data_IF_116192939349
#
_entry.id   IF_116192939349
#
_cell.length_a   1.000
_cell.length_b   1.000
_cell.length_c   1.000
_cell.angle_alpha   90.00
_cell.angle_beta   90.00
_cell.angle_gamma   90.00
#
_symmetry.space_group_name_H-M   'P 1'
#
loop_
_entity.id
_entity.type
_entity.pdbx_description
1 polymer ?
#
# COMPACT_ATOMS: atom_id res chain seq x y z
N UNK A 1 3.03 -9.33 -18.41
CA UNK A 1 3.89 -9.67 -17.01
C UNK A 1 5.40 -9.96 -17.30
N UNK A 2 5.79 -10.75 -18.28
CA UNK A 2 7.31 -10.97 -18.57
C UNK A 2 8.21 -10.27 -19.15
N UNK A 3 7.88 -9.15 -19.53
CA UNK A 3 8.70 -8.07 -20.27
C UNK A 3 8.53 -7.06 -19.04
N UNK A 4 8.03 -6.85 -17.54
CA UNK A 4 7.99 -6.22 -16.87
C UNK A 4 9.12 -7.32 -15.68
N UNK A 5 9.12 -8.50 -15.95
CA UNK A 5 10.10 -9.39 -15.22
C UNK A 5 11.73 -9.14 -15.88
N UNK A 6 11.78 -8.69 -17.22
CA UNK A 6 12.69 -8.34 -17.82
C UNK A 6 13.67 -6.83 -17.40
N UNK A 7 13.04 -5.83 -17.15
CA UNK A 7 13.20 -4.50 -17.14
C UNK A 7 13.67 -4.98 -15.87
N UNK A 8 13.02 -5.68 -14.40
CA UNK A 8 13.48 -6.05 -12.83
C UNK A 8 14.84 -6.38 -13.51
N UNK A 9 15.28 -7.74 -14.24
CA UNK A 9 16.30 -7.98 -14.37
C UNK A 9 17.57 -7.02 -15.14
N UNK A 10 17.15 -6.73 -16.16
CA UNK A 10 18.27 -5.07 -17.11
C UNK A 10 18.18 -3.69 -16.23
N UNK A 11 16.83 -3.71 -15.34
CA UNK A 11 16.82 -2.58 -15.06
C UNK A 11 17.69 -2.69 -13.68
N UNK A 12 16.88 -2.79 -12.59
CA UNK A 12 16.81 -2.93 -11.20
C UNK A 12 17.83 -3.72 -10.44
N UNK A 13 18.37 -5.00 -11.15
CA UNK A 13 19.34 -5.67 -11.47
C UNK A 13 20.80 -5.37 -11.61
N UNK A 14 20.88 -4.57 -12.14
CA UNK A 14 21.88 -4.31 -12.92
C UNK A 14 22.99 -3.22 -11.82
N UNK A 15 24.16 -3.29 -12.25
CA UNK A 15 24.94 -2.34 -11.40
C UNK A 15 24.65 -0.85 -11.19
N UNK A 16 24.02 -0.46 -11.93
CA UNK A 16 23.09 1.17 -12.05
C UNK A 16 21.99 1.21 -11.00
N UNK A 17 21.04 0.04 -11.34
CA UNK A 17 20.08 -0.42 -10.45
C UNK A 17 20.31 -0.87 -9.07
N UNK A 18 21.15 -1.36 -8.63
CA UNK A 18 21.57 -1.94 -7.15
C UNK A 18 22.22 -1.16 -6.77
N UNK A 19 22.83 0.15 -6.95
CA UNK A 19 23.64 1.70 -6.88
C UNK A 19 22.07 2.51 -5.99
N UNK A 20 21.23 2.29 -6.96
CA UNK A 20 19.70 3.26 -6.54
C UNK A 20 18.82 2.42 -5.39
N UNK A 21 19.30 1.49 -5.05
CA UNK A 21 17.79 0.96 -4.21
C UNK A 21 17.87 1.59 -2.70
N UNK A 22 17.76 1.15 -1.90
CA UNK A 22 17.16 1.53 -0.30
C UNK A 22 17.38 0.40 0.34
N UNK A 23 18.65 -0.01 0.84
CA UNK A 23 18.39 -0.89 1.72
C UNK A 23 19.15 -0.61 3.52
N UNK A 24 17.79 -1.14 4.61
CA UNK A 24 16.72 -1.74 3.97
C UNK A 24 15.94 -0.89 3.66
N UNK A 25 14.67 -1.27 2.88
CA UNK A 25 13.65 -0.58 2.75
C UNK A 25 12.73 0.51 3.40
N UNK A 26 12.97 0.08 4.52
CA UNK A 26 12.45 0.43 5.70
C UNK A 26 12.93 -0.14 6.98
N UNK A 27 14.10 1.42 7.44
CA UNK A 27 14.92 0.85 8.98
C UNK A 27 13.90 0.39 10.28
N UNK A 28 14.65 -0.52 10.75
CA UNK A 28 13.43 -1.24 11.74
C UNK A 28 12.60 -2.10 12.03
N UNK A 29 12.26 -2.35 10.71
CA UNK A 29 10.97 -3.12 10.37
C UNK A 29 10.88 -4.35 9.89
N UNK A 30 12.37 -5.20 10.18
CA UNK A 30 12.56 -6.74 9.38
C UNK A 30 13.62 -6.94 10.73
N UNK A 31 13.11 -8.27 10.64
CA UNK A 31 14.11 -8.96 12.04
C UNK A 31 14.99 -9.84 11.14
N UNK A 32 14.73 -10.67 10.18
CA UNK A 32 15.48 -11.65 9.48
C UNK A 32 15.45 -11.11 7.90
N UNK A 33 16.01 -11.87 7.50
CA UNK A 33 16.78 -11.84 5.62
C UNK A 33 17.09 -10.59 5.50
N UNK A 34 16.99 -10.03 4.26
CA UNK A 34 17.12 -8.91 3.51
C UNK A 34 16.04 -8.18 2.81
N UNK A 35 15.96 -6.97 3.10
CA UNK A 35 14.56 -6.39 2.42
C UNK A 35 15.27 -5.11 1.70
N UNK A 36 14.43 -4.86 0.17
CA UNK A 36 14.79 -3.32 -0.19
C UNK A 36 13.77 -2.97 -1.13
N UNK A 37 13.97 -1.63 -1.88
CA UNK A 37 13.19 -1.00 -1.96
C UNK A 37 13.57 -0.29 -3.49
N UNK A 38 13.11 -0.38 -4.72
CA UNK A 38 13.88 0.72 -5.51
C UNK A 38 12.60 1.55 -6.07
N UNK A 39 12.28 2.53 -5.14
CA UNK A 39 11.55 3.94 -5.35
C UNK A 39 11.52 4.47 -7.07
N UNK A 40 10.17 4.38 -7.44
CA UNK A 40 10.16 5.18 -8.45
C UNK A 40 9.70 6.53 -8.25
N UNK A 41 8.63 6.77 -7.42
CA UNK A 41 7.83 8.18 -6.43
C UNK A 41 8.04 7.91 -5.18
N UNK A 42 8.02 9.41 -4.56
CA UNK A 42 7.71 9.32 -3.17
C UNK A 42 7.27 10.83 -3.34
N UNK A 43 6.00 11.40 -2.86
CA UNK A 43 5.26 12.61 -2.11
C UNK A 43 6.16 13.61 -2.02
N UNK A 44 7.37 13.11 -1.00
CA UNK A 44 8.08 14.15 -0.39
C UNK A 44 9.50 13.92 -1.32
N UNK A 45 9.82 13.04 -2.54
CA UNK A 45 10.42 12.60 -2.69
C UNK A 45 11.53 12.31 -2.49
N UNK A 46 12.79 12.53 -2.95
CA UNK A 46 14.42 11.03 -2.69
C UNK A 46 15.11 12.03 -1.92
N UNK A 47 15.35 11.71 -0.66
CA UNK A 47 16.13 12.03 0.62
C UNK A 47 17.84 12.94 -0.30
N UNK A 48 17.63 13.90 -0.30
CA UNK A 48 18.84 15.16 -1.10
C UNK A 48 18.63 15.86 -2.18
N UNK A 49 17.38 15.17 -3.02
CA UNK A 49 16.82 15.97 -4.19
C UNK A 49 15.54 16.41 -3.93
N UNK A 50 15.32 17.16 -4.71
CA UNK A 50 13.78 18.12 -4.68
C UNK A 50 13.17 17.16 -5.53
N UNK A 51 11.81 16.25 -4.92
CA UNK A 51 11.36 15.42 -6.47
C UNK A 51 10.94 16.62 -6.99
N UNK A 52 10.74 16.84 -8.41
CA UNK A 52 9.87 17.18 -9.39
C UNK A 52 8.58 16.78 -8.63
N UNK A 53 7.89 17.94 -7.95
CA UNK A 53 6.66 17.18 -7.16
C UNK A 53 5.95 16.48 -8.19
N UNK A 54 5.64 15.66 -7.77
CA UNK A 54 4.17 14.74 -8.95
C UNK A 54 4.75 14.06 -10.05
N UNK A 55 5.68 13.95 -10.06
CA UNK A 55 6.59 12.98 -11.20
C UNK A 55 7.20 11.53 -10.87
N UNK A 56 6.80 10.27 -11.81
CA UNK A 56 8.18 9.42 -11.33
C UNK A 56 9.49 9.89 -11.38
N UNK A 57 10.30 9.21 -11.26
CA UNK A 57 11.53 9.50 -10.99
C UNK A 57 12.38 9.24 -12.49
N UNK A 58 13.14 10.31 -13.32
CA UNK A 58 13.57 9.91 -14.63
C UNK A 58 14.74 9.52 -14.06
N UNK A 59 15.20 9.33 -13.69
CA UNK A 59 16.91 8.69 -13.57
C UNK A 59 16.51 7.46 -13.34
N UNK A 60 15.64 6.78 -12.62
CA UNK A 60 15.08 5.25 -12.06
C UNK A 60 14.19 5.10 -13.36
N UNK A 61 12.99 5.75 -13.54
CA UNK A 61 12.36 5.39 -14.86
C UNK A 61 13.30 5.14 -16.28
N UNK A 62 14.59 5.39 -16.67
CA UNK A 62 15.22 4.57 -17.54
C UNK A 62 15.72 3.33 -17.42
N UNK A 63 15.55 2.93 -16.00
CA UNK A 63 15.87 1.75 -15.83
C UNK A 63 14.79 0.52 -15.84
N UNK A 64 13.78 1.22 -16.02
CA UNK A 64 12.43 0.18 -16.11
C UNK A 64 11.22 1.21 -16.94
N UNK A 65 11.39 1.45 -18.40
CA UNK A 65 10.66 2.13 -18.94
C UNK A 65 9.62 2.21 -19.33
N UNK A 66 8.88 0.76 -19.26
CA UNK A 66 7.93 0.32 -19.56
C UNK A 66 7.06 0.63 -18.37
N UNK A 67 7.67 0.06 -17.32
CA UNK A 67 6.78 -0.13 -15.96
C UNK A 67 6.44 1.66 -15.94
N UNK A 68 7.54 2.49 -16.06
CA UNK A 68 7.18 3.81 -15.59
C UNK A 68 5.95 4.37 -16.88
N UNK A 69 5.60 3.94 -18.09
CA UNK A 69 4.98 4.28 -19.09
C UNK A 69 3.47 3.41 -18.60
N UNK A 70 3.54 2.63 -18.21
CA UNK A 70 2.27 1.94 -17.82
C UNK A 70 1.95 2.79 -15.98
N UNK A 71 2.47 3.20 -15.81
CA UNK A 71 2.25 3.85 -14.42
C UNK A 71 1.85 5.11 -14.51
N UNK A 72 2.38 5.90 -16.00
CA UNK A 72 1.72 6.92 -16.02
C UNK A 72 0.52 7.07 -16.87
N UNK A 73 0.10 6.01 -18.02
CA UNK A 73 -1.05 5.75 -18.72
C UNK A 73 -2.26 5.36 -17.18
N UNK A 74 -1.67 5.09 -16.66
CA UNK A 74 -2.55 4.74 -15.64
C UNK A 74 -3.05 5.35 -14.68
N UNK A 75 -2.26 6.91 -14.71
CA UNK A 75 -2.17 7.64 -13.42
C UNK A 75 -1.93 7.57 -12.06
N UNK A 76 -1.06 6.68 -12.00
CA UNK A 76 -0.34 5.97 -11.03
C UNK A 76 0.68 6.62 -10.74
N UNK A 77 1.32 7.45 -9.66
CA UNK A 77 -0.15 7.59 -8.11
C UNK A 77 -0.73 8.62 -8.69
N UNK A 78 -2.05 8.86 -8.39
CA UNK A 78 -2.80 9.74 -8.67
C UNK A 78 -2.26 11.28 -8.70
N UNK A 79 -1.60 11.62 -7.13
CA UNK A 79 -0.98 12.80 -7.23
C UNK A 79 -0.28 13.06 -8.51
N UNK A 80 0.24 12.33 -9.38
CA UNK A 80 1.06 12.58 -10.56
C UNK A 80 0.06 12.95 -11.45
N UNK A 81 -1.02 13.03 -11.49
CA UNK A 81 -2.30 13.99 -12.44
C UNK A 81 -2.51 15.09 -11.04
N UNK A 82 -1.93 15.06 -10.45
CA UNK A 82 -1.91 16.67 -9.96
C UNK A 82 -3.23 17.83 -9.10
N UNK A 83 -3.86 16.74 -8.80
CA UNK A 83 -5.58 17.44 -8.54
C UNK A 83 -5.70 17.27 -6.89
N UNK A 84 -4.84 16.77 -5.94
CA UNK A 84 -4.83 16.49 -4.50
C UNK A 84 -3.69 17.40 -3.83
N UNK A 85 -3.44 17.58 -3.17
CA UNK A 85 -1.94 18.07 -1.80
C UNK A 85 -2.06 16.68 -1.38
N UNK A 86 -0.23 16.09 -1.07
CA UNK A 86 -0.33 15.20 -0.50
C UNK A 86 -0.21 16.23 0.90
N UNK A 87 -0.16 15.26 2.39
CA UNK A 87 -0.68 15.67 3.25
C UNK A 87 0.34 14.39 4.37
N UNK A 88 1.36 13.78 3.49
CA UNK A 88 2.49 13.21 3.71
C UNK A 88 3.24 12.60 2.96
N UNK A 89 4.58 12.74 3.49
CA UNK A 89 5.47 12.18 2.29
C UNK A 89 5.53 10.97 2.00
N UNK A 90 5.01 9.65 2.64
CA UNK A 90 4.88 8.58 1.98
C UNK A 90 3.58 8.36 1.86
N UNK A 91 2.53 9.57 1.91
CA UNK A 91 1.13 9.59 1.57
C UNK A 91 0.61 8.47 0.06
N UNK A 92 1.97 8.65 -0.87
CA UNK A 92 1.76 8.37 -2.21
C UNK A 92 3.30 7.78 -2.41
N UNK A 93 3.49 6.41 -2.76
CA UNK A 93 4.50 6.09 -2.67
C UNK A 93 4.35 4.49 -4.11
N UNK A 94 5.50 4.53 -4.73
CA UNK A 94 5.56 3.44 -5.82
C UNK A 94 7.11 2.99 -5.86
N UNK A 95 7.10 1.79 -5.45
CA UNK A 95 8.35 0.97 -4.72
C UNK A 95 8.35 -0.64 -5.75
N UNK A 96 9.09 -0.91 -6.16
CA UNK A 96 10.14 -2.35 -6.17
C UNK A 96 10.52 -2.56 -4.99
N UNK A 97 9.71 -3.99 -4.73
CA UNK A 97 9.99 -4.12 -3.09
C UNK A 97 10.27 -6.04 -3.02
N UNK A 98 11.76 -5.70 -2.86
CA UNK A 98 12.39 -7.25 -2.21
C UNK A 98 12.65 -7.59 -1.27
N UNK A 99 12.34 -8.95 -1.01
CA UNK A 99 12.57 -9.63 0.32
C UNK A 99 13.18 -11.12 -0.53
N UNK A 100 14.09 -11.46 0.49
CA UNK A 100 14.83 -12.63 0.50
C UNK A 100 13.98 -13.44 1.14
N UNK A 101 14.44 -14.88 0.60
CA UNK A 101 14.03 -16.20 1.66
C UNK A 101 14.51 -16.20 3.27
N UNK A 102 13.20 -16.23 3.72
CA UNK A 102 13.27 -16.41 5.06
C UNK A 102 12.84 -14.93 5.54
N UNK A 103 12.90 -13.75 5.02
CA UNK A 103 12.45 -12.34 5.19
C UNK A 103 11.35 -12.21 6.32
N UNK A 104 11.46 -11.54 7.30
CA UNK A 104 10.32 -11.33 8.31
C UNK A 104 10.49 -9.90 8.35
N UNK A 105 8.95 -9.29 8.01
CA UNK A 105 9.20 -7.57 8.10
C UNK A 105 7.67 -7.79 9.72
N UNK A 106 8.60 -6.97 10.28
CA UNK A 106 7.48 -7.20 11.70
C UNK A 106 6.25 -6.76 11.72
N UNK A 107 5.21 -6.80 12.53
CA UNK A 107 4.08 -6.08 13.01
C UNK A 107 4.01 -4.28 12.46
N UNK A 108 3.45 -3.74 11.92
CA UNK A 108 3.77 -2.17 11.86
C UNK A 108 2.30 -2.06 10.91
N UNK A 109 1.93 -0.50 11.32
CA UNK A 109 1.35 0.17 10.96
C UNK A 109 1.65 1.43 10.08
N UNK A 110 1.34 1.86 8.85
CA UNK A 110 1.18 3.02 8.65
C UNK A 110 0.50 4.30 9.20
N UNK A 111 0.96 5.53 8.60
CA UNK A 111 1.11 6.35 9.64
C UNK A 111 -0.32 7.21 9.11
N UNK A 112 -1.28 6.72 8.71
CA UNK A 112 -2.19 7.14 7.51
C UNK A 112 -3.41 5.88 7.07
N UNK A 113 -4.70 6.23 7.08
CA UNK A 113 -5.50 5.21 6.82
C UNK A 113 -5.95 6.18 5.14
N UNK A 114 -5.13 7.22 5.05
CA UNK A 114 -5.75 8.10 3.73
C UNK A 114 -5.57 7.74 2.43
N UNK A 115 -4.99 6.10 2.42
CA UNK A 115 -4.49 5.59 0.80
C UNK A 115 -4.81 4.04 1.63
N UNK A 116 -4.85 3.04 0.14
CA UNK A 116 -4.79 2.05 0.02
C UNK A 116 -3.17 1.48 -0.79
N UNK A 117 -2.51 0.16 -0.47
CA UNK A 117 -1.74 -0.29 -0.85
C UNK A 117 -2.00 -1.66 -1.47
N UNK A 118 -1.39 -1.54 -2.94
CA UNK A 118 -1.70 -2.11 -4.20
C UNK A 118 -0.11 -2.93 -4.32
N UNK A 119 -0.10 -4.39 -4.09
CA UNK A 119 1.22 -5.01 -4.27
C UNK A 119 0.97 -5.90 -5.82
N UNK A 120 1.90 -5.91 -6.52
CA UNK A 120 1.45 -6.57 -7.85
C UNK A 120 3.13 -8.03 -7.36
N UNK A 121 2.73 -9.32 -7.84
CA UNK A 121 3.79 -10.27 -7.51
C UNK A 121 4.54 -10.22 -8.94
N UNK A 122 5.65 -10.28 -8.86
CA UNK A 122 6.25 -10.23 -9.99
C UNK A 122 7.35 -11.00 -10.55
N UNK A 123 7.64 -11.69 -8.94
CA UNK A 123 8.44 -12.89 -8.99
C UNK A 123 8.75 -13.31 -7.80
N UNK A 124 8.95 -15.01 -7.37
CA UNK A 124 9.08 -15.29 -6.04
C UNK A 124 7.60 -15.56 -5.55
N UNK A 125 6.40 -15.49 -6.90
CA UNK A 125 4.97 -15.68 -6.14
C UNK A 125 4.79 -16.72 -5.89
N UNK A 126 3.62 -17.25 -4.76
CA UNK A 126 3.13 -18.59 -4.50
C UNK A 126 2.46 -19.05 -5.57
N UNK A 127 2.35 -20.69 -5.49
CA UNK A 127 1.65 -21.20 -6.62
C UNK A 127 0.29 -21.10 -6.24
N UNK A 128 -0.48 -21.83 -7.31
CA UNK A 128 -2.04 -21.59 -7.48
C UNK A 128 -2.50 -22.85 -6.09
N UNK A 129 -3.10 -22.93 -5.17
CA UNK A 129 -3.91 -23.75 -4.21
C UNK A 129 -2.88 -24.53 -3.32
N UNK A 130 -1.50 -23.68 -3.56
CA UNK A 130 -0.57 -23.99 -2.13
C UNK A 130 -0.48 -22.90 -1.13
N UNK A 131 -0.91 -23.27 0.42
CA UNK A 131 -1.07 -22.60 1.82
C UNK A 131 0.47 -23.08 3.03
N UNK A 132 0.65 -24.33 2.67
CA UNK A 132 1.89 -24.51 3.70
C UNK A 132 3.10 -24.39 3.17
N UNK A 133 3.90 -23.53 4.20
CA UNK A 133 5.19 -22.77 3.85
C UNK A 133 5.05 -21.83 2.70
N UNK A 134 3.86 -21.54 2.33
CA UNK A 134 4.07 -20.05 1.38
C UNK A 134 4.21 -18.99 2.14
N UNK A 135 4.81 -17.99 1.26
CA UNK A 135 4.92 -16.45 1.78
C UNK A 135 3.80 -15.80 1.86
N UNK A 136 3.47 -15.13 2.94
CA UNK A 136 2.04 -14.03 2.93
C UNK A 136 2.15 -12.84 3.91
N UNK A 137 1.27 -11.59 3.02
CA UNK A 137 1.20 -10.60 3.89
C UNK A 137 0.36 -10.98 5.10
N UNK A 138 0.05 -10.60 6.25
CA UNK A 138 -0.79 -10.61 7.43
C UNK A 138 -1.22 -9.36 7.40
N UNK A 139 -2.66 -9.19 7.75
CA UNK A 139 -3.25 -7.75 7.93
C UNK A 139 -4.10 -8.06 9.06
N UNK A 140 -4.16 -7.94 10.21
CA UNK A 140 -5.15 -7.95 10.97
C UNK A 140 -4.88 -9.59 11.14
N UNK A 141 -6.06 -10.56 10.83
CA UNK A 141 -5.83 -11.55 11.70
C UNK A 141 -5.95 -12.59 9.97
N UNK A 142 -6.30 -11.63 8.81
CA UNK A 142 -6.00 -12.11 7.40
C UNK A 142 -4.93 -12.10 6.96
N UNK A 143 -4.82 -13.52 6.22
CA UNK A 143 -3.11 -14.39 5.77
C UNK A 143 -3.79 -13.68 3.68
N UNK A 144 -2.97 -13.30 3.36
CA UNK A 144 -2.66 -13.07 2.12
C UNK A 144 -2.08 -13.34 1.42
N UNK A 145 -2.01 -14.15 0.00
CA UNK A 145 -1.18 -14.84 -0.95
C UNK A 145 -0.56 -14.31 -2.16
N UNK A 146 0.29 -13.69 -2.14
CA UNK A 146 0.88 -13.04 -3.42
C UNK A 146 1.04 -14.47 -4.38
N UNK A 147 0.18 -14.02 -6.09
CA UNK A 147 -0.03 -15.24 -7.02
C UNK A 147 0.73 -13.89 -8.05
N UNK A 148 1.38 -14.82 -9.14
CA UNK A 148 1.82 -14.31 -10.07
C UNK A 148 0.54 -13.71 -10.86
N UNK A 149 0.73 -12.40 -11.27
CA UNK A 149 -0.11 -11.72 -12.02
C UNK A 149 -1.66 -10.71 -11.41
N UNK A 150 -1.72 -11.43 -9.83
CA UNK A 150 -2.79 -10.91 -9.38
C UNK A 150 -2.39 -9.83 -8.26
N UNK A 151 -3.03 -8.89 -8.06
CA UNK A 151 -2.91 -7.47 -7.22
C UNK A 151 -3.94 -8.42 -5.97
N UNK A 152 -2.54 -7.56 -5.06
CA UNK A 152 -3.23 -7.50 -3.52
C UNK A 152 -3.94 -5.97 -3.31
N UNK A 153 -4.90 -5.76 -2.81
CA UNK A 153 -5.08 -4.58 -2.06
C UNK A 153 -5.12 -4.59 -0.79
N UNK A 154 -4.84 -3.62 -0.25
CA UNK A 154 -5.15 -3.65 1.18
C UNK A 154 -4.53 -2.25 2.13
N UNK A 155 -5.30 -1.55 2.95
CA UNK A 155 -5.27 -0.97 3.76
C UNK A 155 -3.90 -1.07 5.23
N UNK A 156 -3.04 -0.09 4.95
CA UNK A 156 -1.96 -0.52 5.21
C UNK A 156 -1.83 0.21 6.64
N UNK A 157 -2.62 0.98 7.09
CA UNK A 157 -2.94 1.52 8.38
C UNK A 157 -3.36 0.68 9.40
N UNK A 158 -4.07 -0.68 8.65
CA UNK A 158 -4.21 -1.92 9.90
C UNK A 158 -2.84 -2.74 10.47
N UNK A 159 -2.62 -3.12 10.82
CA UNK A 159 -1.78 -3.86 11.63
C UNK A 159 -1.53 -5.03 10.63
N UNK A 160 -0.01 -4.53 10.20
CA UNK A 160 0.26 -5.42 9.23
C UNK A 160 1.63 -6.20 9.21
N UNK A 161 2.00 -7.19 8.75
CA UNK A 161 3.22 -8.01 9.13
C UNK A 161 3.51 -9.12 7.75
N UNK A 162 4.91 -9.04 7.11
CA UNK A 162 5.13 -9.84 6.00
C UNK A 162 6.11 -10.82 5.96
N UNK A 163 5.43 -12.17 5.70
CA UNK A 163 6.91 -13.23 5.85
C UNK A 163 6.82 -14.06 4.58
N UNK A 164 8.50 -13.64 4.90
CA UNK A 164 8.91 -14.76 3.13
C UNK A 164 9.68 -16.13 3.59
N UNK A 165 8.43 -17.44 2.54
CA UNK A 165 9.28 -18.46 3.32
C UNK A 165 10.35 -18.90 3.21
N UNK A 166 11.34 -19.46 3.55
CA UNK A 166 12.31 -20.05 3.34
C UNK A 166 12.87 -21.08 2.23
N UNK A 167 11.66 -21.60 1.91
CA UNK A 167 12.15 -22.57 0.57
C UNK A 167 11.87 -21.94 -0.60
N UNK A 168 11.91 -20.63 -0.52
CA UNK A 168 11.70 -19.74 -2.22
C UNK A 168 13.20 -20.34 -2.38
N UNK A 169 13.38 -20.41 -3.74
CA UNK A 169 14.27 -20.37 -4.35
C UNK A 169 14.94 -19.41 -5.42
N UNK A 170 14.07 -18.69 -5.32
CA UNK A 170 14.18 -16.79 -5.21
C UNK A 170 13.54 -15.79 -4.83
N UNK A 171 14.24 -14.44 -4.94
CA UNK A 171 13.69 -13.32 -3.76
C UNK A 171 11.87 -12.81 -3.91
N UNK A 172 11.58 -12.79 -3.55
CA UNK A 172 10.44 -11.82 -3.93
C UNK A 172 10.59 -10.58 -4.21
N UNK A 173 9.84 -10.06 -5.74
CA UNK A 173 10.00 -9.19 -5.73
C UNK A 173 8.06 -8.72 -6.31
N UNK A 174 7.86 -7.86 -5.26
CA UNK A 174 6.62 -6.84 -5.72
C UNK A 174 6.63 -5.94 -6.23
N UNK A 175 5.45 -5.27 -7.24
CA UNK A 175 5.20 -3.54 -7.43
C UNK A 175 4.23 -3.42 -6.53
N UNK A 176 4.61 -2.14 -5.77
CA UNK A 176 3.79 -1.96 -4.79
C UNK A 176 3.85 -0.68 -4.67
N UNK A 177 2.69 0.20 -4.91
CA UNK A 177 1.87 1.34 -4.89
C UNK A 177 1.20 1.81 -3.84
N UNK A 178 1.41 2.81 -3.55
CA UNK A 178 0.12 3.33 -2.13
C UNK A 178 -0.73 4.48 -3.42
N UNK A 179 -1.82 4.08 -3.13
CA UNK A 179 -2.89 4.68 -4.02
C UNK A 179 -3.76 5.46 -2.92
N UNK A 180 -4.02 6.92 -3.15
CA UNK A 180 -5.30 7.35 -3.10
C UNK A 180 -6.16 6.68 -2.37
N UNK A 181 -7.24 7.02 -1.12
CA UNK A 181 -8.10 6.20 -0.73
C UNK A 181 -9.07 6.71 -1.47
N UNK A 182 -10.12 5.90 -2.41
CA UNK A 182 -11.21 6.48 -3.29
C UNK A 182 -12.35 7.19 -2.72
N UNK A 183 -12.21 7.07 -1.22
CA UNK A 183 -13.28 8.63 -0.61
C UNK A 183 -13.39 9.81 -0.44
N UNK A 184 -11.51 9.87 -0.90
CA UNK A 184 -10.67 10.99 -0.60
C UNK A 184 -10.35 11.20 -2.27
N UNK A 185 -10.33 10.74 -3.65
CA UNK A 185 -9.58 10.66 -4.59
C UNK A 185 -9.67 12.00 -5.45
N UNK A 186 -10.52 12.80 -4.67
CA UNK A 186 -11.45 14.11 -5.11
C UNK A 186 -11.39 15.21 -4.48
N UNK A 187 -12.12 16.42 -4.94
CA UNK A 187 -11.75 17.67 -3.95
C UNK A 187 -12.89 17.61 -2.80
N UNK A 188 -13.85 17.15 -3.00
CA UNK A 188 -14.83 17.02 -2.14
C UNK A 188 -15.15 15.95 -0.95
N UNK A 189 -14.93 14.98 -1.80
CA UNK A 189 -13.95 13.87 -0.65
C UNK A 189 -12.64 14.10 0.50
N UNK A 190 -11.91 14.73 -0.71
CA UNK A 190 -10.87 15.17 0.17
C UNK A 190 -11.01 16.32 1.17
N UNK A 191 -11.61 17.82 0.78
CA UNK A 191 -12.24 18.52 1.71
C UNK A 191 -13.04 18.28 2.78
N UNK A 192 -14.24 16.72 2.73
CA UNK A 192 -14.72 16.21 3.54
C UNK A 192 -14.26 15.56 4.94
N UNK A 193 -13.19 15.04 4.53
CA UNK A 193 -12.16 14.08 5.20
C UNK A 193 -11.40 14.87 5.96
N UNK A 194 -10.72 16.02 5.45
CA UNK A 194 -9.40 17.04 6.15
C UNK A 194 -10.27 17.88 6.41
N UNK A 195 -11.56 18.50 6.08
CA UNK A 195 -12.01 19.22 7.33
C UNK A 195 -12.29 19.01 8.15
N UNK A 196 -12.17 19.75 9.24
CA UNK A 196 -12.27 19.71 10.64
C UNK A 196 -13.69 19.53 10.65
N UNK A 197 -14.08 18.38 10.87
CA UNK A 197 -15.87 18.70 11.50
C UNK A 197 -15.47 18.75 12.73
N UNK A 198 -16.00 20.40 13.22
CA UNK A 198 -16.41 20.60 14.34
C UNK A 198 -16.59 19.48 15.16
N UNK A 199 -16.26 18.92 16.14
CA UNK A 199 -16.61 17.70 16.74
C UNK A 199 -17.82 18.45 17.27
N UNK A 200 -19.18 17.33 17.09
CA UNK A 200 -20.68 17.93 17.65
C UNK A 200 -20.50 18.29 18.73
N UNK A 201 -21.19 19.46 19.95
CA UNK A 201 -21.62 20.12 20.62
C UNK A 201 -21.22 18.65 21.65
N UNK A 202 -20.18 18.11 22.29
CA UNK A 202 -20.66 16.75 23.53
C UNK A 202 -20.04 16.06 22.39
N UNK A 203 -19.35 15.80 21.54
CA UNK A 203 -18.54 15.02 21.17
C UNK A 203 -17.51 14.35 21.94
N UNK A 204 -17.26 13.05 22.67
CA UNK A 204 -16.13 13.11 23.74
C UNK A 204 -14.72 13.38 22.71
N UNK A 205 -14.41 12.97 22.07
CA UNK A 205 -13.39 13.60 21.13
C UNK A 205 -12.56 15.23 21.00
N UNK A 206 -13.82 16.21 21.36
CA UNK A 206 -13.17 17.47 22.05
C UNK A 206 -12.33 16.85 23.07
N UNK A 207 -11.34 17.24 22.40
CA UNK A 207 -9.78 17.72 23.31
C UNK A 207 -10.62 18.43 24.71
N UNK A 208 -10.50 17.77 25.81
CA UNK A 208 -10.59 18.09 27.43
C UNK A 208 -9.17 19.07 27.40
N UNK A 209 -9.18 20.31 27.50
CA UNK A 209 -8.09 21.03 27.96
C UNK A 209 -6.95 20.84 28.37
N UNK A 210 -5.63 21.33 28.18
CA UNK A 210 -4.64 20.66 28.36
C UNK A 210 -3.63 20.45 29.78
N UNK A 211 -4.93 20.43 30.68
CA UNK A 211 -4.69 20.30 32.17
C UNK A 211 -5.54 19.05 32.39
N UNK A 212 -6.51 17.83 31.33
CA UNK A 212 -7.37 17.33 31.77
C UNK A 212 -6.95 16.20 31.09
N UNK A 213 -5.18 15.74 30.31
CA UNK A 213 -5.17 14.78 29.78
C UNK A 213 -6.09 14.48 28.62
N UNK A 214 -5.34 14.32 27.45
CA UNK A 214 -5.88 13.65 26.36
C UNK A 214 -7.36 12.79 26.62
N UNK A 215 -8.42 13.38 26.14
CA UNK A 215 -9.78 12.37 26.89
C UNK A 215 -9.43 10.75 26.47
N UNK A 216 -9.61 10.15 27.14
CA UNK A 216 -9.55 8.69 27.32
C UNK A 216 -10.06 7.87 25.84
N UNK A 217 -9.43 7.14 25.09
CA UNK A 217 -10.27 6.85 23.30
C UNK A 217 -11.56 6.44 24.14
N UNK A 218 -12.01 6.69 22.86
CA UNK A 218 -13.74 6.84 23.39
C UNK A 218 -13.78 4.54 23.77
N UNK A 219 -14.76 4.29 24.63
CA UNK A 219 -15.35 2.91 24.73
C UNK A 219 -15.69 3.05 23.81
N UNK A 220 -15.25 1.52 23.00
CA UNK A 220 -16.05 0.91 21.86
C UNK A 220 -17.28 0.53 22.06
N UNK A 221 -18.40 1.21 21.58
CA UNK A 221 -19.06 0.94 21.50
C UNK A 221 -19.63 0.06 20.84
N UNK A 222 -20.29 -1.20 21.08
CA UNK A 222 -21.07 -2.48 20.46
C UNK A 222 -21.86 -2.15 19.14
N UNK A 223 -21.28 -2.11 18.13
CA UNK A 223 -22.32 -1.42 16.58
C UNK A 223 -22.44 -0.47 15.93
N UNK A 224 -21.25 0.29 16.51
CA UNK A 224 -20.85 1.63 15.64
C UNK A 224 -20.91 1.02 13.91
N UNK A 225 -21.73 1.15 13.71
CA UNK A 225 -21.89 1.00 11.81
C UNK A 225 -20.84 2.42 11.33
N UNK A 226 -19.85 2.00 10.76
CA UNK A 226 -18.68 3.02 9.91
C UNK A 226 -18.88 2.30 8.21
N UNK A 227 -19.96 2.11 7.70
CA UNK A 227 -19.29 2.35 5.90
C UNK A 227 -20.70 2.49 5.44
N UNK A 228 -21.19 2.75 3.85
CA UNK A 228 -22.48 2.88 3.28
C UNK A 228 -22.91 1.31 3.47
N UNK A 229 -23.86 1.41 3.38
CA UNK A 229 -24.95 0.34 2.28
C UNK A 229 -24.52 -0.10 0.80
N UNK A 230 -24.50 0.70 0.09
CA UNK A 230 -24.43 0.52 -1.01
C UNK A 230 -22.95 -0.15 -1.76
N UNK A 231 -23.15 -0.79 -3.06
CA UNK A 231 -21.75 -0.86 -3.06
C UNK A 231 -21.03 0.21 -3.86
N UNK A 232 -19.70 0.39 -3.74
CA UNK A 232 -18.85 1.21 -4.00
C UNK A 232 -18.27 0.60 -5.38
N UNK A 233 -18.61 2.20 -6.93
CA UNK A 233 -18.17 1.37 -8.25
C UNK A 233 -17.09 2.12 -8.28
N UNK A 234 -16.55 1.25 -8.99
CA UNK A 234 -14.97 1.74 -9.63
C UNK A 234 -14.79 1.91 -10.72
N UNK A 235 -14.05 2.89 -11.65
CA UNK A 235 -13.89 2.58 -12.84
C UNK A 235 -12.28 2.26 -13.11
N UNK A 236 -12.15 1.10 -13.52
CA UNK A 236 -11.13 -0.03 -13.69
C UNK A 236 -10.85 -0.11 -15.51
N UNK A 237 -9.48 0.22 -15.50
CA UNK A 237 -8.67 0.27 -17.08
C UNK A 237 -8.43 -0.98 -17.87
N UNK A 238 -9.22 -1.68 -17.13
CA UNK A 238 -8.64 -3.16 -17.59
C UNK A 238 -9.76 -4.14 -18.13
N UNK A 239 -9.74 -4.93 -19.01
CA UNK A 239 -10.54 -5.90 -19.61
C UNK A 239 -11.35 -6.30 -18.76
N UNK A 240 -11.24 -6.88 -17.76
CA UNK A 240 -11.81 -8.00 -17.33
C UNK A 240 -12.39 -7.19 -15.35
N UNK A 241 -13.89 -7.84 -15.37
CA UNK A 241 -13.65 -7.56 -13.80
C UNK A 241 -12.94 -8.07 -12.94
N UNK A 242 -12.94 -7.61 -11.60
CA UNK A 242 -11.79 -7.40 -10.85
C UNK A 242 -12.83 -7.54 -9.23
N UNK A 243 -12.98 -8.54 -8.47
CA UNK A 243 -13.64 -8.40 -7.45
C UNK A 243 -12.95 -8.02 -6.33
N UNK A 244 -13.21 -6.90 -5.65
CA UNK A 244 -12.39 -6.72 -4.72
C UNK A 244 -13.07 -7.06 -3.28
N UNK A 245 -12.43 -7.34 -2.25
CA UNK A 245 -13.00 -8.13 -1.15
C UNK A 245 -12.31 -7.11 0.06
N UNK A 246 -13.04 -6.51 1.06
CA UNK A 246 -12.25 -6.04 2.11
C UNK A 246 -12.81 -6.94 3.62
N UNK A 247 -11.77 -7.10 4.45
CA UNK A 247 -11.76 -7.87 5.76
C UNK A 247 -11.88 -7.07 6.47
N UNK A 248 -13.15 -6.46 7.04
CA UNK A 248 -13.58 -5.75 8.16
C UNK A 248 -12.44 -6.61 9.83
N UNK A 249 -12.11 -5.36 10.62
CA UNK A 249 -11.83 -5.81 11.98
C UNK A 249 -11.68 -4.92 12.78
N UNK A 250 -13.32 -5.35 13.20
CA UNK A 250 -13.04 -4.52 14.75
C UNK A 250 -11.93 -5.27 16.07
N UNK A 251 -11.89 -4.62 17.03
CA UNK A 251 -10.80 -5.11 17.82
C UNK A 251 -11.01 -6.68 18.95
N UNK A 252 -12.39 -7.12 18.36
CA UNK A 252 -13.09 -8.93 18.94
C UNK A 252 -12.30 -9.83 17.95
N UNK A 253 -11.74 -9.59 16.83
CA UNK A 253 -11.63 -10.93 16.15
C UNK A 253 -12.72 -11.83 15.12
N UNK A 254 -13.73 -11.12 14.79
CA UNK A 254 -14.68 -11.65 14.57
C UNK A 254 -15.30 -10.95 12.89
N UNK A 255 -15.22 -10.73 12.48
CA UNK A 255 -15.49 -9.94 10.80
C UNK A 255 -15.30 -10.78 9.80
N UNK A 256 -16.98 -10.89 9.12
CA UNK A 256 -17.03 -12.08 8.11
C UNK A 256 -16.83 -11.15 6.59
N UNK A 257 -15.86 -11.70 5.76
CA UNK A 257 -15.44 -11.25 4.43
C UNK A 257 -16.91 -10.46 3.53
N UNK A 258 -16.40 -9.17 3.22
CA UNK A 258 -17.53 -8.86 2.82
C UNK A 258 -16.84 -8.49 1.23
N UNK A 259 -17.81 -8.64 -0.10
CA UNK A 259 -17.51 -7.97 -1.08
C UNK A 259 -18.11 -6.63 -1.46
N UNK A 260 -16.58 -5.89 -1.62
CA UNK A 260 -16.73 -4.18 -1.73
C UNK A 260 -17.50 -4.15 -3.08
N UNK A 261 -17.24 -4.62 -4.02
CA UNK A 261 -17.82 -4.15 -5.30
C UNK A 261 -17.28 -5.32 -6.71
N UNK A 262 -17.84 -4.77 -7.59
CA UNK A 262 -17.22 -5.33 -8.79
C UNK A 262 -16.94 -4.41 -9.54
N UNK A 263 -15.40 -4.10 -10.36
CA UNK A 263 -14.46 -3.31 -10.66
C UNK A 263 -14.77 -4.07 -12.16
N UNK A 264 -15.73 -3.18 -12.99
CA UNK A 264 -16.00 -3.46 -14.61
C UNK A 264 -14.19 -2.57 -15.14
#
# INVERSE_FOLDING_TARGET
AREVREELRSGILSDEGEALVKDPAWSGLYENGRWIAFSLYRSEGFNGRLALPRQLDPLRCRLVPRTCRLLEDARVPAGAAGHLPALQGTQEVVDFLRADPGTVVTSHTASTNSRLTVQLCLTGCNEEGTSAGSSYLQVGPEKIYWRFGEPVVFDDSFLHSVHISPHLQEPRWVLSAAVMHPSIDNPDGFAEHFASRTADVGDPRQRATEEDGGPPPPALEEGAEAFPEAPLSFRNGLPNSVLLYAAMWGPRQDGPSKLLGEAL
#
